data_IF_263516742742
#
_entry.id   IF_263516742742
#
_cell.length_a   1.000
_cell.length_b   1.000
_cell.length_c   1.000
_cell.angle_alpha   90.00
_cell.angle_beta   90.00
_cell.angle_gamma   90.00
#
_symmetry.space_group_name_H-M   'P 1'
#
loop_
_entity.id
_entity.type
_entity.pdbx_description
1 polymer ?
#
# COMPACT_ATOMS: atom_id res chain seq x y z
N UNK A 1 -26.84 -4.20 30.58
CA UNK A 1 -27.51 -3.82 29.11
C UNK A 1 -26.16 -2.88 29.10
N UNK A 2 -24.90 -2.81 29.61
CA UNK A 2 -23.85 -1.77 28.99
C UNK A 2 -23.05 -2.62 28.62
N UNK A 3 -22.72 -3.66 28.72
CA UNK A 3 -21.59 -4.59 28.25
C UNK A 3 -21.47 -4.27 26.64
N UNK A 4 -22.19 -4.23 26.13
CA UNK A 4 -21.58 -3.83 24.56
C UNK A 4 -21.06 -2.99 23.76
N UNK A 5 -21.86 -1.91 24.96
CA UNK A 5 -21.30 -0.30 24.51
C UNK A 5 -19.98 -0.48 24.99
N UNK A 6 -19.35 -1.17 26.27
CA UNK A 6 -18.03 -0.84 26.68
C UNK A 6 -17.33 -1.98 26.04
N UNK A 7 -17.40 -3.02 25.64
CA UNK A 7 -16.75 -3.75 24.27
C UNK A 7 -16.20 -3.11 23.35
N UNK A 8 -17.38 -2.07 22.29
CA UNK A 8 -17.12 -1.68 21.29
C UNK A 8 -16.30 -0.33 21.50
N UNK A 9 -16.68 -0.04 22.74
CA UNK A 9 -15.27 1.15 23.32
C UNK A 9 -14.16 0.95 23.40
N UNK A 10 -14.02 -0.47 23.72
CA UNK A 10 -12.26 -0.73 23.92
C UNK A 10 -11.69 -1.27 23.15
N UNK A 11 -12.66 -1.62 21.93
CA UNK A 11 -12.11 -1.85 20.45
C UNK A 11 -11.40 -0.75 19.77
N UNK A 12 -12.68 0.45 19.55
CA UNK A 12 -12.46 1.42 18.78
C UNK A 12 -11.41 2.14 20.13
N UNK A 13 -10.88 1.99 20.96
CA UNK A 13 -9.58 2.46 21.49
C UNK A 13 -8.58 1.98 21.31
N UNK A 14 -8.37 0.48 21.18
CA UNK A 14 -7.00 -0.33 20.38
C UNK A 14 -6.82 -0.01 19.19
N UNK A 15 -8.40 0.18 18.20
CA UNK A 15 -7.63 0.77 17.12
C UNK A 15 -6.95 2.60 16.94
N UNK A 16 -7.53 2.75 17.31
CA UNK A 16 -6.90 4.47 17.09
C UNK A 16 -5.92 4.85 18.53
N UNK A 17 -5.88 4.18 19.59
CA UNK A 17 -4.45 4.60 20.26
C UNK A 17 -3.43 4.56 19.24
N UNK A 18 -2.51 5.91 19.21
CA UNK A 18 -1.23 5.64 18.45
C UNK A 18 -0.63 4.96 19.10
N UNK A 19 0.24 3.79 18.17
CA UNK A 19 1.14 2.92 18.84
C UNK A 19 2.29 4.34 19.44
N UNK A 20 2.73 4.40 20.58
CA UNK A 20 3.54 5.07 21.28
C UNK A 20 5.01 4.76 20.16
N UNK A 21 5.35 5.14 19.13
CA UNK A 21 6.44 4.74 18.20
C UNK A 21 8.04 5.16 19.03
N UNK A 22 7.90 4.71 20.35
CA UNK A 22 9.21 4.95 20.99
C UNK A 22 10.13 4.15 21.03
N UNK A 23 9.91 2.94 20.72
CA UNK A 23 10.88 1.53 20.55
C UNK A 23 11.98 1.66 19.52
N UNK A 24 12.44 2.93 19.08
CA UNK A 24 13.54 3.15 18.50
C UNK A 24 14.49 4.62 18.62
N UNK A 25 14.12 5.51 19.86
CA UNK A 25 14.67 6.57 19.91
C UNK A 25 15.60 6.17 20.90
N UNK A 26 16.97 5.87 21.40
CA UNK A 26 17.62 5.55 22.32
C UNK A 26 19.15 4.56 21.70
N UNK A 27 19.20 3.95 20.75
CA UNK A 27 20.50 2.77 20.82
C UNK A 27 20.69 3.96 19.57
N UNK A 28 22.08 4.96 19.73
CA UNK A 28 23.27 5.41 18.81
C UNK A 28 23.93 4.37 18.80
N UNK A 29 24.61 3.31 17.43
CA UNK A 29 25.06 2.66 17.28
C UNK A 29 26.70 3.27 18.00
N UNK A 30 27.26 2.77 18.88
CA UNK A 30 28.74 3.42 19.39
C UNK A 30 29.88 3.38 17.83
N UNK A 31 30.18 4.32 17.51
CA UNK A 31 31.21 4.55 16.08
C UNK A 31 32.49 4.01 16.93
N UNK A 32 32.73 2.90 16.34
CA UNK A 32 34.42 2.38 16.79
C UNK A 32 35.02 2.87 15.57
N UNK A 33 36.16 3.64 16.39
CA UNK A 33 37.21 4.34 15.04
C UNK A 33 37.86 3.37 14.37
N UNK A 34 37.54 3.86 12.97
CA UNK A 34 38.10 2.78 12.08
C UNK A 34 39.81 2.41 11.86
N UNK A 35 40.28 1.70 12.16
CA UNK A 35 41.72 1.45 11.92
C UNK A 35 42.30 2.06 10.73
N UNK A 36 43.50 3.01 11.24
CA UNK A 36 44.41 3.71 10.18
C UNK A 36 45.08 2.46 8.70
N UNK A 37 45.02 1.78 8.66
CA UNK A 37 45.61 1.01 7.87
C UNK A 37 44.81 -0.35 7.36
N UNK A 38 44.01 -0.08 6.46
CA UNK A 38 43.63 -0.64 5.38
C UNK A 38 44.72 -0.47 4.33
N UNK A 39 45.64 -1.93 3.99
CA UNK A 39 46.65 -2.24 3.10
C UNK A 39 45.03 -2.41 1.85
N UNK A 40 45.75 -1.20 0.75
CA UNK A 40 44.89 -1.14 -0.47
C UNK A 40 45.18 -2.84 -1.51
N UNK A 41 43.78 -3.16 -0.91
CA UNK A 41 44.04 -4.58 -2.11
C UNK A 41 43.07 -4.16 -3.57
N UNK A 42 43.80 -4.81 -3.99
CA UNK A 42 43.26 -4.28 -5.84
C UNK A 42 41.59 -4.80 -5.79
N UNK A 43 40.98 -3.41 -6.38
CA UNK A 43 39.51 -3.73 -6.04
C UNK A 43 39.09 -4.90 -6.45
N UNK A 44 38.61 -5.71 -5.91
CA UNK A 44 37.48 -6.46 -6.51
C UNK A 44 36.33 -5.90 -7.01
N UNK A 45 35.98 -6.29 -8.46
CA UNK A 45 34.74 -5.84 -8.56
C UNK A 45 33.69 -5.96 -8.06
N UNK A 46 32.58 -5.12 -7.32
CA UNK A 46 31.64 -5.16 -6.48
C UNK A 46 30.83 -6.16 -7.41
N UNK A 47 29.94 -6.76 -6.88
CA UNK A 47 28.44 -7.20 -7.33
C UNK A 47 27.84 -6.22 -8.18
N UNK A 48 26.84 -6.21 -9.52
CA UNK A 48 26.19 -5.10 -9.52
C UNK A 48 25.25 -5.18 -8.49
N UNK A 49 24.36 -3.55 -8.38
CA UNK A 49 23.87 -3.33 -7.46
C UNK A 49 22.07 -3.18 -7.68
N UNK A 50 21.91 -4.31 -7.13
CA UNK A 50 20.35 -4.72 -7.15
C UNK A 50 19.33 -3.89 -6.10
N UNK A 51 18.39 -3.89 -6.06
CA UNK A 51 17.19 -3.80 -5.20
C UNK A 51 17.08 -5.31 -4.80
N UNK A 52 16.34 -5.44 -3.40
CA UNK A 52 16.25 -6.74 -2.83
C UNK A 52 14.61 -7.45 -4.09
N UNK A 53 14.07 -6.36 -4.41
CA UNK A 53 12.55 -6.53 -5.02
C UNK A 53 12.94 -6.58 -6.83
N UNK A 54 14.03 -6.61 -6.92
CA UNK A 54 14.38 -6.75 -8.74
C UNK A 54 14.20 -7.93 -8.86
N UNK A 55 13.42 -8.41 -9.88
CA UNK A 55 13.21 -9.97 -10.44
C UNK A 55 14.90 -9.81 -11.55
N UNK A 56 15.40 -11.50 -11.08
CA UNK A 56 16.43 -11.50 -11.74
C UNK A 56 15.98 -11.73 -13.06
N UNK A 57 15.11 -12.44 -13.54
CA UNK A 57 14.63 -12.73 -15.35
C UNK A 57 13.75 -11.60 -15.64
N UNK A 58 13.84 -11.35 -17.21
CA UNK A 58 13.21 -10.11 -17.86
C UNK A 58 11.79 -10.61 -18.30
N UNK A 59 10.68 -9.92 -17.59
CA UNK A 59 9.26 -10.29 -18.02
C UNK A 59 8.78 -9.92 -19.01
N UNK A 60 8.22 -11.07 -19.99
CA UNK A 60 7.82 -10.63 -21.02
C UNK A 60 6.48 -10.37 -20.68
N UNK A 61 5.98 -9.28 -20.83
CA UNK A 61 4.42 -8.50 -20.52
C UNK A 61 4.00 -8.73 -21.60
N UNK A 62 4.38 -9.32 -22.80
CA UNK A 62 3.08 -10.30 -23.71
C UNK A 62 2.83 -10.96 -23.34
N UNK A 63 3.90 -12.57 -22.85
CA UNK A 63 3.55 -13.49 -22.47
C UNK A 63 2.62 -13.39 -21.11
N UNK A 64 2.34 -12.22 -20.42
CA UNK A 64 1.35 -12.15 -18.82
C UNK A 64 0.21 -11.81 -19.17
N UNK A 65 -1.08 -12.26 -19.12
CA UNK A 65 -2.26 -12.10 -18.61
C UNK A 65 -2.52 -10.89 -17.96
N UNK A 66 -2.65 -9.69 -18.50
CA UNK A 66 -2.52 -8.29 -17.86
C UNK A 66 -4.41 -8.71 -16.60
N UNK A 67 -4.39 -9.50 -16.05
CA UNK A 67 -5.74 -9.74 -15.15
C UNK A 67 -5.69 -7.89 -14.38
N UNK A 68 -6.60 -7.17 -14.59
CA UNK A 68 -6.96 -5.95 -13.98
C UNK A 68 -8.04 -6.22 -12.84
N UNK A 69 -7.86 -7.08 -11.70
CA UNK A 69 -8.69 -7.71 -10.81
C UNK A 69 -9.68 -6.55 -9.77
N UNK A 70 -9.22 -4.93 -9.96
CA UNK A 70 -9.62 -4.18 -9.76
C UNK A 70 -10.33 -3.20 -10.21
N UNK A 71 -10.38 -3.50 -11.80
CA UNK A 71 -11.05 -3.43 -12.40
C UNK A 71 -12.81 -3.49 -12.55
N UNK A 72 -12.35 -5.13 -12.44
CA UNK A 72 -13.41 -6.50 -12.28
C UNK A 72 -14.60 -6.05 -11.03
N UNK A 73 -13.76 -5.83 -9.88
CA UNK A 73 -14.09 -5.31 -8.57
C UNK A 73 -14.39 -3.76 -8.60
N UNK A 74 -14.61 -3.35 -9.37
CA UNK A 74 -15.23 -1.30 -9.68
C UNK A 74 -15.89 -1.52 -10.20
N UNK A 75 -15.91 -2.34 -11.28
CA UNK A 75 -17.39 -2.77 -12.15
C UNK A 75 -18.37 -3.61 -11.63
N UNK A 76 -18.10 -4.31 -10.65
CA UNK A 76 -19.13 -5.20 -9.94
C UNK A 76 -19.17 -4.46 -8.91
N UNK A 77 -18.87 -3.59 -8.34
CA UNK A 77 -18.86 -2.57 -7.02
C UNK A 77 -20.52 -1.32 -7.72
N UNK A 78 -19.64 -0.55 -9.05
CA UNK A 78 -20.65 0.11 -9.62
C UNK A 78 -22.37 -0.98 -10.25
N UNK A 79 -22.42 -1.49 -10.36
CA UNK A 79 -23.88 -2.36 -10.73
C UNK A 79 -24.15 -2.63 -9.31
N UNK A 80 -23.46 -3.09 -8.57
CA UNK A 80 -24.14 -3.17 -7.59
C UNK A 80 -24.97 -2.06 -6.60
N UNK A 81 -24.33 -0.30 -6.71
CA UNK A 81 -24.56 0.62 -6.37
C UNK A 81 -26.17 1.23 -6.98
N UNK A 82 -25.73 0.95 -8.68
CA UNK A 82 -26.98 1.15 -9.15
C UNK A 82 -27.85 0.31 -9.29
N UNK A 83 -28.04 -0.70 -8.81
CA UNK A 83 -29.21 -1.91 -8.62
C UNK A 83 -29.91 -1.03 -6.81
N UNK A 84 -28.88 -0.95 -6.31
CA UNK A 84 -29.54 0.00 -4.92
C UNK A 84 -30.28 1.26 -5.10
N UNK A 85 -29.42 1.89 -5.76
CA UNK A 85 -30.81 3.02 -6.12
C UNK A 85 -31.77 3.17 -7.15
N UNK A 86 -31.68 2.30 -7.95
CA UNK A 86 -32.82 1.82 -8.60
C UNK A 86 -33.98 1.45 -7.81
N UNK A 87 -33.54 0.45 -6.73
CA UNK A 87 -34.66 0.09 -5.72
C UNK A 87 -34.94 0.84 -4.94
N UNK A 88 -34.49 1.55 -4.46
CA UNK A 88 -35.07 3.15 -3.40
C UNK A 88 -35.17 4.38 -4.25
N UNK A 89 -35.67 3.77 -5.75
CA UNK A 89 -36.76 4.79 -6.47
C UNK A 89 -35.48 6.31 -6.89
N UNK A 90 -34.57 5.98 -6.62
CA UNK A 90 -33.53 6.43 -6.92
C UNK A 90 -32.63 7.12 -8.45
N UNK A 91 -32.53 7.88 -9.33
CA UNK A 91 -31.71 7.51 -10.86
C UNK A 91 -30.44 8.08 -10.20
N UNK A 92 -29.65 6.84 -10.96
CA UNK A 92 -28.34 6.66 -10.75
C UNK A 92 -27.81 8.30 -11.88
N UNK A 93 -26.68 9.01 -11.29
CA UNK A 93 -26.18 10.35 -11.54
C UNK A 93 -25.70 9.54 -13.30
N UNK A 94 -25.73 10.84 -14.25
CA UNK A 94 -25.41 10.54 -15.70
C UNK A 94 -23.91 11.34 -15.28
N UNK A 95 -22.96 10.59 -16.68
CA UNK A 95 -21.42 11.31 -17.05
C UNK A 95 -21.63 12.50 -16.14
N UNK A 96 -20.52 13.18 -15.78
CA UNK A 96 -20.24 14.42 -15.33
C UNK A 96 -19.06 15.26 -15.88
N UNK A 97 -18.35 15.99 -16.26
CA UNK A 97 -17.71 16.86 -16.68
C UNK A 97 -16.77 17.51 -16.07
N UNK A 98 -15.26 16.96 -16.10
CA UNK A 98 -14.15 17.76 -15.25
C UNK A 98 -13.56 18.04 -16.53
N UNK A 99 -12.90 19.32 -16.34
CA UNK A 99 -12.38 20.19 -17.19
C UNK A 99 -12.55 19.78 -18.62
N UNK A 100 -13.80 19.31 -19.36
CA UNK A 100 -13.86 18.78 -20.29
C UNK A 100 -13.78 17.70 -20.95
N UNK A 101 -13.40 16.89 -20.06
CA UNK A 101 -13.34 15.26 -19.93
C UNK A 101 -14.52 14.60 -19.36
N UNK A 102 -15.44 13.70 -20.33
CA UNK A 102 -16.52 13.05 -19.51
C UNK A 102 -16.00 12.41 -18.33
N UNK A 103 -16.13 12.42 -16.99
CA UNK A 103 -16.01 11.07 -16.24
C UNK A 103 -16.61 10.23 -15.77
N UNK A 104 -16.95 9.10 -16.28
CA UNK A 104 -18.11 7.78 -15.96
C UNK A 104 -17.60 7.71 -14.70
#
# INVERSE_FOLDING_TARGET
MLDPIRRITLRLRLLFTPGTGRRRAGVRPDLVPTPHSWTEAPPTPLPTHRSPYGLDEVFDGAQTVAVRPYLAAHEQRLRRRELAMAGMGLDMPGPYWIHGVEVA
#
